data_IF_007650156772
#
_entry.id   IF_007650156772
#
_cell.length_a   1.000
_cell.length_b   1.000
_cell.length_c   1.000
_cell.angle_alpha   90.00
_cell.angle_beta   90.00
_cell.angle_gamma   90.00
#
_symmetry.space_group_name_H-M   'P 1'
#
loop_
_entity.id
_entity.type
_entity.pdbx_description
1 polymer ?
#
# COMPACT_ATOMS: atom_id res chain seq x y z
N UNK A 1 80.03 -4.82 4.31
CA UNK A 1 78.43 -4.53 3.14
C UNK A 1 77.39 -5.54 4.36
N UNK A 2 76.46 -3.76 4.52
CA UNK A 2 74.99 -4.48 5.40
C UNK A 2 73.83 -4.61 4.36
N UNK A 3 73.35 -5.62 4.33
CA UNK A 3 72.05 -5.49 3.85
C UNK A 3 70.73 -4.66 4.31
N UNK A 4 70.34 -3.78 3.65
CA UNK A 4 69.20 -2.84 3.86
C UNK A 4 67.75 -3.93 4.06
N UNK A 5 67.46 -4.42 4.79
CA UNK A 5 66.26 -4.72 4.95
C UNK A 5 64.92 -3.85 4.27
N UNK A 6 64.74 -3.72 3.73
CA UNK A 6 62.94 -2.92 3.45
C UNK A 6 62.03 -3.82 3.78
N UNK A 7 61.72 -3.16 5.25
CA UNK A 7 60.42 -3.88 5.37
C UNK A 7 59.04 -2.76 4.68
N UNK A 8 58.64 -3.68 3.85
CA UNK A 8 57.12 -2.98 3.27
C UNK A 8 56.32 -3.65 4.38
N UNK A 9 55.99 -2.59 4.83
CA UNK A 9 54.40 -2.56 6.06
C UNK A 9 53.55 -2.17 5.21
N UNK A 10 52.65 -3.30 4.44
CA UNK A 10 51.54 -3.19 3.66
C UNK A 10 50.32 -2.68 4.74
N UNK A 11 49.98 -2.07 4.68
CA UNK A 11 48.80 -1.25 5.46
C UNK A 11 47.46 -1.60 4.73
N UNK A 12 47.11 -3.28 4.94
CA UNK A 12 45.92 -3.07 4.72
C UNK A 12 44.90 -2.45 5.03
N UNK A 13 44.08 -1.64 4.67
CA UNK A 13 42.88 -0.89 4.37
C UNK A 13 42.06 -1.73 4.31
N UNK A 14 41.30 -2.38 5.83
CA UNK A 14 40.25 -3.02 5.63
C UNK A 14 39.49 -1.96 5.48
N UNK A 15 38.80 -1.39 4.14
CA UNK A 15 37.12 -0.95 4.12
C UNK A 15 36.13 -1.68 4.63
N UNK A 16 35.83 -1.32 5.94
CA UNK A 16 34.56 -1.88 6.54
C UNK A 16 33.47 -1.59 5.95
N UNK A 17 33.12 -2.07 4.28
CA UNK A 17 31.48 -1.87 3.81
C UNK A 17 30.58 -1.56 4.59
N UNK A 18 30.19 -0.67 5.58
CA UNK A 18 29.50 -0.42 6.02
C UNK A 18 27.86 -0.66 5.35
N UNK A 19 27.33 -1.84 5.49
CA UNK A 19 26.36 -2.29 3.92
C UNK A 19 24.99 -1.87 5.36
N UNK A 20 24.56 -0.77 5.19
CA UNK A 20 23.48 -0.41 5.60
C UNK A 20 22.07 -1.56 5.98
N UNK A 21 21.51 -1.47 6.89
CA UNK A 21 20.31 -2.41 7.09
C UNK A 21 19.10 -2.25 5.89
N UNK A 22 18.80 -2.47 5.81
CA UNK A 22 17.72 -2.10 4.67
C UNK A 22 16.32 -1.80 5.29
N UNK A 23 16.07 -2.78 6.79
CA UNK A 23 14.67 -2.40 7.37
C UNK A 23 15.18 -1.48 8.52
N UNK A 24 16.54 -0.87 8.45
CA UNK A 24 16.48 0.43 9.42
C UNK A 24 16.73 2.39 8.78
N UNK A 25 16.25 1.64 7.33
CA UNK A 25 16.32 3.37 6.45
C UNK A 25 14.53 3.69 6.98
N UNK A 26 14.21 5.11 6.64
CA UNK A 26 13.40 6.05 6.59
C UNK A 26 12.39 5.39 5.89
N UNK A 27 13.11 4.83 4.42
CA UNK A 27 11.96 4.25 3.32
C UNK A 27 11.47 3.11 4.03
N UNK A 28 11.84 2.18 4.84
CA UNK A 28 11.59 1.14 4.94
C UNK A 28 10.38 1.61 5.65
N UNK A 29 10.77 2.68 6.90
CA UNK A 29 9.53 2.97 8.38
C UNK A 29 8.54 3.11 7.47
N UNK A 30 8.73 3.91 6.17
CA UNK A 30 7.07 4.75 5.20
C UNK A 30 6.73 3.78 4.51
N UNK A 31 7.72 2.63 3.81
CA UNK A 31 6.49 1.60 3.44
C UNK A 31 6.16 0.49 4.39
N UNK A 32 6.31 0.54 5.97
CA UNK A 32 5.48 -0.27 6.66
C UNK A 32 4.34 0.41 6.75
N UNK A 33 4.40 2.19 6.53
CA UNK A 33 3.14 2.88 7.02
C UNK A 33 2.07 2.52 5.87
N UNK A 34 2.56 2.43 4.75
CA UNK A 34 1.91 2.55 3.76
C UNK A 34 0.92 0.94 3.90
N UNK A 35 1.84 -0.23 3.79
CA UNK A 35 1.63 -1.61 3.81
C UNK A 35 0.33 -1.48 5.04
N UNK A 36 0.75 -0.45 6.16
CA UNK A 36 -0.28 -0.62 7.34
C UNK A 36 -1.85 -0.15 6.73
N UNK A 37 -1.82 0.87 6.02
CA UNK A 37 -2.89 1.38 5.73
C UNK A 37 -3.54 0.60 4.58
N UNK A 38 -3.29 -0.29 3.98
CA UNK A 38 -3.59 -1.18 3.02
C UNK A 38 -4.22 -2.19 3.95
N UNK A 39 -3.13 -2.73 4.34
CA UNK A 39 -3.81 -3.87 5.57
C UNK A 39 -4.85 -3.77 6.20
N UNK A 40 -5.18 -2.47 6.67
CA UNK A 40 -6.37 -2.16 7.37
C UNK A 40 -8.02 -2.61 6.56
N UNK A 41 -7.88 -1.67 5.60
CA UNK A 41 -8.64 -2.05 4.44
C UNK A 41 -8.70 -3.36 3.66
N UNK A 42 -7.43 -3.97 3.35
CA UNK A 42 -7.90 -4.97 2.40
C UNK A 42 -8.78 -6.17 2.66
N UNK A 43 -9.02 -6.47 3.83
CA UNK A 43 -10.39 -7.53 4.62
C UNK A 43 -11.68 -6.90 3.96
N UNK A 44 -11.66 -5.62 3.73
CA UNK A 44 -12.93 -4.64 3.48
C UNK A 44 -13.48 -5.11 1.93
N UNK A 45 -12.83 -5.76 1.43
CA UNK A 45 -12.61 -5.87 0.31
C UNK A 45 -13.92 -7.36 -0.03
N UNK A 46 -13.97 -8.06 1.19
CA UNK A 46 -14.92 -9.25 1.31
C UNK A 46 -15.88 -8.22 1.45
N UNK A 47 -16.26 -7.19 2.36
CA UNK A 47 -17.39 -6.47 3.10
C UNK A 47 -17.97 -5.73 1.78
N UNK A 48 -17.16 -5.19 0.76
CA UNK A 48 -17.63 -4.23 -0.09
C UNK A 48 -18.34 -5.01 -0.96
N UNK A 49 -18.17 -6.70 -1.32
CA UNK A 49 -18.56 -7.23 -2.47
C UNK A 49 -20.22 -7.82 -1.83
N UNK A 50 -20.15 -8.37 -0.63
CA UNK A 50 -21.22 -8.58 -0.58
C UNK A 50 -22.29 -7.39 0.15
N UNK A 51 -21.99 -5.83 0.21
CA UNK A 51 -22.53 -5.59 0.44
C UNK A 51 -23.52 -4.87 -0.64
N UNK A 52 -22.42 -4.94 -2.24
CA UNK A 52 -22.89 -5.00 -3.87
C UNK A 52 -24.48 -5.71 -4.30
N UNK A 53 -23.93 -7.23 -3.52
CA UNK A 53 -25.04 -8.44 -4.10
C UNK A 53 -26.10 -7.71 -2.98
N UNK A 54 -26.07 -7.39 -1.95
CA UNK A 54 -27.34 -6.73 -1.14
C UNK A 54 -28.06 -6.21 -1.09
N UNK A 55 -27.68 -4.93 -2.39
CA UNK A 55 -28.05 -3.45 -2.52
C UNK A 55 -28.82 -4.25 -4.15
N UNK A 56 -27.88 -4.43 -4.54
CA UNK A 56 -28.30 -5.10 -6.35
C UNK A 56 -29.20 -5.77 -5.88
N UNK A 57 -29.89 -6.31 -5.41
CA UNK A 57 -30.67 -7.32 -4.87
C UNK A 57 -31.97 -6.22 -4.79
N UNK A 58 -31.64 -5.49 -3.75
CA UNK A 58 -33.30 -4.49 -3.49
C UNK A 58 -33.16 -3.82 -4.64
N UNK A 59 -32.13 -3.06 -5.49
CA UNK A 59 -32.78 -2.29 -6.52
C UNK A 59 -32.85 -3.07 -7.71
N UNK A 60 -32.86 -4.45 -8.35
CA UNK A 60 -33.67 -5.09 -9.27
C UNK A 60 -34.66 -5.11 -8.66
N UNK A 61 -35.46 -5.14 -8.08
CA UNK A 61 -36.76 -5.13 -7.41
C UNK A 61 -37.50 -3.84 -7.62
N UNK A 62 -36.54 -2.69 -7.30
CA UNK A 62 -37.21 -1.49 -7.14
C UNK A 62 -36.20 -0.35 -7.82
N UNK A 63 -35.98 -0.15 -9.12
CA UNK A 63 -34.44 0.70 -9.76
C UNK A 63 -35.38 2.22 -9.77
N UNK A 64 -36.40 2.72 -9.14
CA UNK A 64 -36.45 3.59 -8.95
C UNK A 64 -35.70 4.09 -7.59
N UNK A 65 -35.14 3.50 -6.92
CA UNK A 65 -34.32 3.99 -5.81
C UNK A 65 -32.81 4.40 -6.29
N UNK A 66 -32.73 5.98 -6.68
CA UNK A 66 -31.36 6.13 -7.12
C UNK A 66 -29.95 6.23 -6.18
N UNK A 67 -30.61 6.45 -5.16
CA UNK A 67 -29.73 6.61 -4.28
C UNK A 67 -28.66 5.18 -3.65
N UNK A 68 -29.46 4.06 -4.28
CA UNK A 68 -28.97 2.13 -3.78
C UNK A 68 -28.43 2.37 -5.40
N UNK A 69 -28.52 2.76 -6.50
CA UNK A 69 -27.72 2.94 -7.66
C UNK A 69 -26.50 3.19 -7.30
N UNK A 70 -26.32 4.93 -6.97
CA UNK A 70 -25.15 5.45 -6.85
C UNK A 70 -24.37 4.81 -5.62
N UNK A 71 -25.00 4.24 -4.48
CA UNK A 71 -24.21 3.30 -3.66
C UNK A 71 -23.19 1.98 -4.02
N UNK A 72 -23.99 1.55 -4.74
CA UNK A 72 -23.51 0.41 -5.85
C UNK A 72 -22.24 0.90 -6.79
N UNK A 73 -22.74 1.91 -7.08
CA UNK A 73 -21.30 2.25 -8.04
C UNK A 73 -20.30 2.93 -7.36
N UNK A 74 -20.73 3.34 -5.99
CA UNK A 74 -19.69 4.16 -4.97
C UNK A 74 -18.88 2.32 -4.71
N UNK A 75 -19.13 2.10 -4.12
CA UNK A 75 -18.67 0.48 -3.63
C UNK A 75 -18.00 0.02 -4.58
N UNK A 76 -18.48 -0.57 -5.94
CA UNK A 76 -17.67 -1.02 -7.49
C UNK A 76 -16.08 0.24 -7.31
N UNK A 77 -16.77 1.51 -6.97
CA UNK A 77 -15.79 2.21 -7.42
C UNK A 77 -14.54 2.22 -6.22
N UNK A 78 -14.34 1.91 -4.98
CA UNK A 78 -13.96 1.58 -4.20
C UNK A 78 -12.95 0.48 -4.64
N UNK A 79 -13.91 -0.62 -4.44
CA UNK A 79 -13.30 -1.92 -4.86
C UNK A 79 -12.15 -2.00 -5.93
N UNK A 80 -12.94 -1.46 -6.69
CA UNK A 80 -11.86 -1.51 -8.37
C UNK A 80 -10.52 -0.55 -7.82
N UNK A 81 -11.16 0.30 -7.03
CA UNK A 81 -9.75 1.51 -6.59
C UNK A 81 -8.28 0.89 -6.09
N UNK A 82 -8.96 -0.45 -5.14
CA UNK A 82 -8.13 -1.22 -4.19
C UNK A 82 -7.18 -1.67 -5.25
N UNK A 83 -7.96 -2.50 -6.14
CA UNK A 83 -6.94 -4.02 -7.30
C UNK A 83 -6.16 -2.72 -7.85
N UNK A 84 -6.85 -1.79 -8.49
CA UNK A 84 -5.89 -0.69 -9.11
C UNK A 84 -4.65 -0.43 -8.53
N UNK A 85 -4.92 0.07 -6.96
CA UNK A 85 -3.57 0.50 -6.28
C UNK A 85 -3.08 -0.50 -6.15
N UNK A 86 -3.07 -1.63 -5.79
CA UNK A 86 -1.97 -2.76 -5.34
C UNK A 86 -1.07 -2.86 -7.01
N UNK A 87 -2.14 -3.08 -8.21
CA UNK A 87 -0.74 -3.43 -9.40
C UNK A 87 0.26 -2.15 -9.44
N UNK A 88 -0.52 -1.09 -9.56
CA UNK A 88 0.26 0.39 -9.21
C UNK A 88 1.69 0.22 -8.21
N UNK A 89 1.49 0.14 -6.81
CA UNK A 89 2.29 -0.24 -6.32
C UNK A 89 2.96 -1.54 -6.54
N UNK A 90 2.54 -2.47 -6.73
CA UNK A 90 3.29 -3.74 -7.33
C UNK A 90 4.35 -3.69 -8.63
N UNK A 91 3.79 -2.49 -9.50
CA UNK A 91 5.08 -2.33 -10.79
C UNK A 91 5.97 -0.97 -10.53
N UNK A 92 5.95 -0.44 -9.14
CA UNK A 92 7.22 0.49 -8.57
C UNK A 92 7.80 -0.26 -7.61
N UNK A 93 7.12 -0.87 -6.41
CA UNK A 93 8.40 -1.42 -5.62
C UNK A 93 8.02 -2.92 -6.03
N UNK A 94 9.53 -3.71 -5.56
CA UNK A 94 9.87 -5.28 -5.97
C UNK A 94 9.30 -5.33 -4.85
N UNK A 95 9.60 -7.19 -4.39
CA UNK A 95 9.03 -7.92 -3.54
C UNK A 95 9.88 -7.62 -2.12
N UNK A 96 11.19 -7.55 -3.04
CA UNK A 96 12.49 -7.63 -1.92
C UNK A 96 12.64 -6.44 -1.33
N UNK A 97 12.56 -5.05 -1.93
CA UNK A 97 12.18 -3.80 -1.24
C UNK A 97 11.28 -3.82 -0.50
N UNK A 98 9.46 -4.11 -0.02
CA UNK A 98 8.53 -4.70 0.32
C UNK A 98 8.76 -5.31 1.47
N UNK A 99 9.63 -6.18 1.10
CA UNK A 99 10.14 -7.46 2.65
C UNK A 99 11.36 -6.71 3.29
N UNK A 100 12.01 -5.34 2.95
CA UNK A 100 13.33 -4.94 3.42
C UNK A 100 14.43 -6.04 3.31
N UNK A 101 14.49 -6.39 2.49
CA UNK A 101 15.25 -7.44 2.02
C UNK A 101 16.52 -6.80 1.16
N UNK A 102 15.77 -5.74 0.03
CA UNK A 102 16.45 -4.51 -0.23
C UNK A 102 16.37 -3.20 0.33
N UNK A 103 17.50 -2.52 -0.33
CA UNK A 103 17.14 -0.67 -0.17
C UNK A 103 16.36 -0.02 -1.33
N UNK A 104 15.44 0.60 -0.37
CA UNK A 104 14.81 1.21 -1.72
C UNK A 104 15.48 2.67 -1.92
N UNK A 105 15.64 2.45 -3.37
CA UNK A 105 16.11 3.78 -4.18
C UNK A 105 16.32 5.27 -3.59
N UNK A 106 16.80 5.68 -3.97
CA UNK A 106 16.58 7.31 -3.38
C UNK A 106 15.81 8.57 -4.51
N UNK A 107 15.65 7.60 -5.32
CA UNK A 107 14.85 7.96 -6.74
C UNK A 107 13.11 7.56 -6.46
N UNK A 108 13.08 6.30 -5.38
CA UNK A 108 11.74 6.17 -4.93
C UNK A 108 11.23 6.85 -3.87
N UNK A 109 11.87 7.90 -3.45
CA UNK A 109 11.16 8.30 -2.26
C UNK A 109 10.50 9.18 -2.47
N UNK A 110 9.73 10.25 -3.10
CA UNK A 110 8.93 10.83 -3.70
C UNK A 110 7.70 10.01 -3.95
N UNK A 111 7.71 8.75 -4.96
CA UNK A 111 6.72 8.19 -4.83
C UNK A 111 6.31 7.67 -4.00
N UNK A 112 7.03 6.95 -2.64
CA UNK A 112 6.72 6.52 -1.17
C UNK A 112 5.72 7.34 -0.54
N UNK A 113 6.24 8.97 -0.82
CA UNK A 113 4.94 9.88 -0.27
C UNK A 113 3.93 10.00 -0.91
N UNK A 114 4.00 9.72 -2.73
CA UNK A 114 2.48 9.79 -2.94
C UNK A 114 1.60 8.30 -3.07
N UNK A 115 2.60 7.29 -2.42
CA UNK A 115 1.70 6.12 -2.45
C UNK A 115 1.36 6.33 -0.83
N UNK A 116 1.71 6.72 -0.06
CA UNK A 116 1.05 6.72 1.62
C UNK A 116 -0.06 7.96 1.38
N UNK A 117 0.09 8.93 0.77
CA UNK A 117 -0.92 9.79 0.24
C UNK A 117 -2.05 8.96 -0.43
N UNK A 118 -1.67 8.56 -1.52
CA UNK A 118 -2.90 7.39 -2.22
C UNK A 118 -3.41 6.37 -1.13
N UNK A 119 -2.75 5.64 -0.49
CA UNK A 119 -3.19 4.50 0.86
C UNK A 119 -3.64 5.14 1.55
N UNK A 120 -4.13 6.19 2.19
CA UNK A 120 -4.27 7.08 3.15
C UNK A 120 -6.31 7.48 2.51
N UNK A 121 -5.69 8.15 0.93
CA UNK A 121 -7.51 8.79 0.62
C UNK A 121 -8.15 7.24 -0.33
N UNK A 122 -7.51 6.05 -0.70
CA UNK A 122 -8.22 4.45 -1.03
C UNK A 122 -9.03 4.33 0.68
N UNK A 123 -8.41 4.15 1.70
CA UNK A 123 -8.64 3.87 2.46
C UNK A 123 -9.98 4.70 2.95
N UNK A 124 -10.13 5.97 2.59
CA UNK A 124 -10.96 7.02 3.05
C UNK A 124 -12.32 6.67 2.06
N UNK A 125 -11.63 6.76 0.80
CA UNK A 125 -12.78 6.27 -0.30
C UNK A 125 -13.41 4.74 0.41
N UNK A 126 -12.82 3.99 0.35
CA UNK A 126 -13.58 2.18 1.03
C UNK A 126 -14.14 2.11 2.38
N UNK A 127 -13.94 2.83 3.13
CA UNK A 127 -14.61 3.08 4.67
C UNK A 127 -16.49 3.87 4.12
N UNK A 128 -15.73 5.60 3.81
CA UNK A 128 -16.62 5.83 3.53
C UNK A 128 -18.06 5.57 2.30
N UNK A 129 -17.44 4.79 1.64
CA UNK A 129 -18.75 3.70 0.75
C UNK A 129 -18.99 3.04 1.72
N UNK A 130 -18.36 2.27 2.52
CA UNK A 130 -18.74 1.13 3.18
C UNK A 130 -20.16 1.85 4.25
N UNK A 131 -19.76 2.88 4.47
CA UNK A 131 -20.56 3.72 5.82
C UNK A 131 -21.63 4.28 5.08
N UNK A 132 -22.12 4.92 3.96
CA UNK A 132 -23.17 5.57 3.06
C UNK A 132 -24.11 3.85 2.78
N UNK A 133 -23.41 2.68 2.70
CA UNK A 133 -24.42 1.24 2.04
C UNK A 133 -24.79 1.08 3.36
N UNK A 134 -24.35 0.79 4.82
CA UNK A 134 -24.84 0.50 6.10
C UNK A 134 -25.87 1.58 6.35
N UNK A 135 -25.87 2.92 6.14
CA UNK A 135 -26.53 4.07 6.23
C UNK A 135 -27.98 3.72 5.18
N UNK A 136 -28.06 3.68 4.09
CA UNK A 136 -29.04 3.25 3.46
C UNK A 136 -30.22 1.93 3.82
N UNK A 137 -28.86 0.67 3.97
CA UNK A 137 -29.53 -0.30 4.59
C UNK A 137 -30.21 0.01 5.32
N UNK A 138 -29.80 0.47 6.83
CA UNK A 138 -30.75 0.77 7.96
C UNK A 138 -31.90 1.53 7.53
N UNK A 139 -32.05 2.60 6.89
CA UNK A 139 -33.34 3.49 6.38
C UNK A 139 -34.42 2.60 5.46
N UNK A 140 -33.56 0.56 5.10
CA UNK A 140 -34.93 0.05 4.43
C UNK A 140 -35.22 -0.94 5.33
N UNK A 141 -34.95 -1.05 6.66
CA UNK A 141 -35.29 -2.18 7.55
C UNK A 141 -36.54 -1.29 8.21
#
# INVERSE_FOLDING_TARGET
>A
MRPFLFAILASVFSIISCQEDPKKTAEYAQMQRILSLHDEVMPEMSNISKQITALESVFNMDSTQMALGESIEELKGANQAMMQWMMDFSEVFSTEEIMGKEIISSDKRSLLEDYESSALALKKKMLGAIERADSLKSDLN
#
